data_IF_342748080640
#
_entry.id   IF_342748080640
#
_cell.length_a   1.000
_cell.length_b   1.000
_cell.length_c   1.000
_cell.angle_alpha   90.00
_cell.angle_beta   90.00
_cell.angle_gamma   90.00
#
_symmetry.space_group_name_H-M   'P 1'
#
loop_
_entity.id
_entity.type
_entity.pdbx_description
1 polymer ?
#
# COMPACT_ATOMS: atom_id res chain seq x y z
N UNK A 1 -28.02 29.46 12.46
CA UNK A 1 -27.19 28.37 12.27
C UNK A 1 -26.06 30.04 11.14
N UNK A 2 -24.93 30.28 11.85
CA UNK A 2 -24.09 31.06 11.02
C UNK A 2 -23.72 30.07 9.78
N UNK A 3 -24.33 30.21 8.96
CA UNK A 3 -24.15 29.06 7.60
C UNK A 3 -23.04 30.07 6.64
N UNK A 4 -22.56 31.03 6.84
CA UNK A 4 -21.33 32.02 6.78
C UNK A 4 -20.35 31.17 6.95
N UNK A 5 -19.98 30.48 7.91
CA UNK A 5 -18.62 29.98 8.44
C UNK A 5 -18.11 28.97 7.80
N UNK A 6 -16.74 28.66 6.78
CA UNK A 6 -16.56 27.54 6.44
C UNK A 6 -16.23 26.55 7.44
N UNK A 7 -15.57 27.24 8.53
CA UNK A 7 -14.86 26.07 9.56
C UNK A 7 -16.20 25.08 10.26
N UNK A 8 -17.46 26.15 10.23
CA UNK A 8 -18.69 24.93 10.81
C UNK A 8 -18.58 23.76 9.81
N UNK A 9 -18.78 23.94 8.55
CA UNK A 9 -18.97 23.11 7.56
C UNK A 9 -18.07 22.07 7.29
N UNK A 10 -16.13 22.41 7.84
CA UNK A 10 -15.31 21.37 7.63
C UNK A 10 -15.71 20.84 8.55
N UNK A 11 -15.89 21.16 10.02
CA UNK A 11 -15.92 20.31 11.13
C UNK A 11 -17.33 19.17 11.09
N UNK A 12 -18.34 19.71 10.58
CA UNK A 12 -19.67 19.00 10.15
C UNK A 12 -18.71 17.61 8.99
N UNK A 13 -18.16 17.85 7.84
CA UNK A 13 -17.97 16.77 6.94
C UNK A 13 -17.06 16.10 7.41
N UNK A 14 -15.75 16.59 8.41
CA UNK A 14 -15.04 15.63 9.50
C UNK A 14 -15.93 14.91 10.19
N UNK A 15 -16.63 14.92 10.66
CA UNK A 15 -17.43 14.28 12.17
C UNK A 15 -17.78 13.54 11.15
N UNK A 16 -18.64 13.31 9.83
CA UNK A 16 -19.62 12.59 9.00
C UNK A 16 -18.23 11.75 8.59
N UNK A 17 -17.40 11.83 8.31
CA UNK A 17 -16.68 10.86 7.93
C UNK A 17 -16.33 10.02 8.70
N UNK A 18 -15.99 10.23 10.02
CA UNK A 18 -16.38 9.90 11.32
C UNK A 18 -16.82 7.81 11.48
N UNK A 19 -17.96 8.57 10.39
CA UNK A 19 -19.41 7.43 10.68
C UNK A 19 -19.81 7.06 9.22
N UNK A 20 -18.31 7.10 8.10
CA UNK A 20 -19.05 6.82 6.64
C UNK A 20 -19.90 7.46 5.95
N UNK A 21 -20.40 8.22 6.52
CA UNK A 21 -21.18 9.33 5.65
C UNK A 21 -20.93 9.87 4.60
N UNK A 22 -20.04 9.74 3.85
CA UNK A 22 -18.80 10.06 2.90
C UNK A 22 -19.83 11.11 2.03
N UNK A 23 -21.26 11.30 1.15
CA UNK A 23 -21.82 11.54 1.01
C UNK A 23 -22.41 13.24 1.47
N UNK A 24 -22.32 13.18 2.38
CA UNK A 24 -23.12 14.26 3.70
C UNK A 24 -21.80 14.51 3.89
N UNK A 25 -20.56 14.08 4.32
CA UNK A 25 -19.35 14.37 4.17
C UNK A 25 -19.00 15.63 3.05
N UNK A 26 -19.21 15.22 2.18
CA UNK A 26 -18.85 15.91 0.78
C UNK A 26 -19.89 16.96 0.44
N UNK A 27 -20.92 17.17 0.81
CA UNK A 27 -21.92 18.29 0.70
C UNK A 27 -21.64 19.02 1.57
N UNK A 28 -20.88 18.87 3.08
CA UNK A 28 -20.19 19.83 4.15
C UNK A 28 -19.38 20.54 3.44
N UNK A 29 -18.35 19.78 3.09
CA UNK A 29 -16.95 20.26 1.95
C UNK A 29 -17.48 21.30 1.24
N UNK A 30 -18.41 20.97 0.16
CA UNK A 30 -18.78 21.66 -1.01
C UNK A 30 -19.34 22.93 0.05
N UNK A 31 -20.29 23.07 0.57
CA UNK A 31 -21.06 24.03 1.66
C UNK A 31 -19.50 25.08 1.64
N UNK A 32 -18.41 24.30 2.74
CA UNK A 32 -17.02 25.07 3.23
C UNK A 32 -16.46 25.99 2.01
N UNK A 33 -16.04 24.88 0.69
CA UNK A 33 -15.35 25.51 -0.18
C UNK A 33 -16.19 26.56 -1.23
N UNK A 34 -17.30 26.59 -1.19
CA UNK A 34 -18.50 27.77 -1.29
C UNK A 34 -18.18 28.80 -1.19
N UNK A 35 -17.22 28.46 0.41
CA UNK A 35 -17.27 30.05 1.32
C UNK A 35 -15.90 30.85 0.90
N UNK A 36 -15.13 29.49 0.81
CA UNK A 36 -13.63 29.48 0.98
C UNK A 36 -13.03 28.41 -0.07
N UNK A 37 -12.90 28.82 -1.28
CA UNK A 37 -11.93 28.14 -2.68
C UNK A 37 -11.09 27.61 -2.19
N UNK A 38 -10.46 28.08 -1.46
CA UNK A 38 -8.94 28.09 -1.08
C UNK A 38 -8.27 27.13 0.03
N UNK A 39 -9.47 26.61 0.88
CA UNK A 39 -9.37 25.52 1.88
C UNK A 39 -8.44 24.19 1.29
N UNK A 40 -7.43 24.33 1.28
CA UNK A 40 -6.23 23.18 1.15
C UNK A 40 -7.07 21.93 2.06
N UNK A 41 -7.53 21.77 3.05
CA UNK A 41 -7.94 21.53 4.20
C UNK A 41 -9.10 20.73 3.59
N UNK A 42 -10.31 21.54 3.07
CA UNK A 42 -11.10 21.09 2.70
C UNK A 42 -11.32 20.14 1.59
N UNK A 43 -10.19 20.56 0.24
CA UNK A 43 -9.99 19.91 -0.89
C UNK A 43 -9.79 18.42 -0.27
N UNK A 44 -8.48 18.51 0.58
CA UNK A 44 -8.20 17.48 0.56
C UNK A 44 -8.97 16.41 1.42
N UNK A 45 -9.96 16.69 2.01
CA UNK A 45 -10.93 15.97 2.66
C UNK A 45 -12.12 15.33 2.02
N UNK A 46 -12.37 16.11 1.05
CA UNK A 46 -13.82 15.91 -0.30
C UNK A 46 -13.10 14.91 -0.78
N UNK A 47 -11.59 14.97 -1.23
CA UNK A 47 -10.35 13.93 -2.08
C UNK A 47 -10.19 12.73 -1.38
N UNK A 48 -10.24 12.65 -0.02
CA UNK A 48 -10.19 11.58 1.02
C UNK A 48 -11.86 11.09 0.84
N UNK A 49 -13.15 11.82 0.68
CA UNK A 49 -14.65 10.89 0.26
C UNK A 49 -14.44 10.16 -1.13
N UNK A 50 -14.06 10.85 -1.76
CA UNK A 50 -14.07 10.31 -3.14
C UNK A 50 -12.88 9.19 -3.60
N UNK A 51 -12.13 8.85 -2.57
CA UNK A 51 -10.82 7.93 -2.70
C UNK A 51 -11.81 6.57 -2.24
N UNK A 52 -12.43 6.65 -0.70
CA UNK A 52 -13.34 5.76 -0.02
C UNK A 52 -14.59 5.68 -0.87
N UNK A 53 -15.18 6.09 -1.85
CA UNK A 53 -16.08 5.63 -3.45
C UNK A 53 -15.26 5.24 -4.22
N UNK A 54 -14.22 5.32 -4.64
CA UNK A 54 -13.27 4.70 -5.58
C UNK A 54 -13.19 5.84 -6.74
N UNK A 55 -14.12 6.92 -6.73
CA UNK A 55 -14.02 7.96 -7.73
C UNK A 55 -12.65 8.13 -7.81
N UNK A 56 -11.91 8.10 -8.54
CA UNK A 56 -9.96 8.22 -8.14
C UNK A 56 -9.94 9.06 -9.02
N UNK A 57 -10.32 9.68 -9.79
CA UNK A 57 -10.16 10.51 -11.04
C UNK A 57 -10.49 12.10 -10.61
N UNK A 58 -11.72 12.00 -9.63
CA UNK A 58 -12.13 13.21 -8.98
C UNK A 58 -11.61 13.52 -8.01
N UNK A 59 -11.05 12.58 -7.37
CA UNK A 59 -9.74 12.85 -6.16
C UNK A 59 -8.86 13.30 -6.28
N UNK A 60 -8.03 13.00 -7.43
CA UNK A 60 -6.88 13.35 -7.73
C UNK A 60 -7.45 15.01 -7.97
N UNK A 61 -8.32 15.43 -9.03
CA UNK A 61 -8.24 16.80 -9.30
C UNK A 61 -8.34 17.75 -7.93
N UNK A 62 -8.95 17.11 -6.91
CA UNK A 62 -9.23 17.60 -5.40
C UNK A 62 -7.92 17.44 -4.85
N UNK A 63 -7.16 16.53 -5.21
CA UNK A 63 -5.84 16.80 -4.20
C UNK A 63 -4.91 17.25 -4.88
N UNK A 64 -4.47 17.97 -6.22
CA UNK A 64 -4.17 18.95 -6.96
C UNK A 64 -4.64 20.20 -6.89
N UNK A 65 -5.87 20.66 -6.64
CA UNK A 65 -6.15 21.97 -6.18
C UNK A 65 -5.42 22.15 -4.85
N UNK A 66 -5.48 21.05 -3.98
CA UNK A 66 -5.23 21.27 -2.32
C UNK A 66 -3.18 21.61 -2.44
N UNK A 67 -3.08 20.73 -3.58
CA UNK A 67 -1.34 21.11 -3.81
C UNK A 67 -1.08 22.30 -4.13
N UNK A 68 -2.10 22.59 -5.16
CA UNK A 68 -2.02 24.51 -6.15
C UNK A 68 -1.92 25.53 -4.48
N UNK A 69 -3.10 25.22 -3.65
CA UNK A 69 -2.75 26.15 -2.66
C UNK A 69 -1.35 25.86 -1.64
N UNK A 70 -1.63 24.47 -1.07
CA UNK A 70 -0.10 23.97 -0.63
C UNK A 70 0.34 23.64 -0.83
N UNK A 71 1.04 23.81 -1.47
CA UNK A 71 2.52 22.34 -2.02
C UNK A 71 3.47 22.09 -1.23
N UNK A 72 3.62 22.07 0.29
CA UNK A 72 4.12 21.27 1.18
C UNK A 72 2.88 20.60 1.57
N UNK A 73 1.66 20.56 1.43
CA UNK A 73 0.58 19.53 2.03
C UNK A 73 1.22 17.87 1.80
N UNK A 74 1.77 17.04 2.67
CA UNK A 74 2.52 16.04 2.22
C UNK A 74 1.05 14.99 1.92
N UNK A 75 0.16 14.71 2.98
CA UNK A 75 -0.65 13.91 2.98
C UNK A 75 -1.47 13.93 1.34
N UNK A 76 -1.37 14.84 0.93
CA UNK A 76 -1.95 15.66 -0.35
C UNK A 76 -1.79 15.15 -1.46
N UNK A 77 -0.04 14.83 -1.64
CA UNK A 77 0.80 14.17 -2.30
C UNK A 77 0.55 12.70 -2.13
N UNK A 78 0.95 12.22 -1.08
CA UNK A 78 0.85 10.91 -0.96
C UNK A 78 -0.51 10.14 -1.49
N UNK A 79 -1.93 11.02 -1.26
CA UNK A 79 -2.99 10.43 -1.41
C UNK A 79 -3.48 10.41 -2.69
N UNK A 80 -2.49 11.32 -3.44
CA UNK A 80 -2.23 11.71 -4.62
C UNK A 80 -1.81 10.76 -5.45
N UNK A 81 -0.87 9.97 -5.06
CA UNK A 81 -0.06 8.98 -5.47
C UNK A 81 -1.12 7.66 -5.39
N UNK A 82 -1.16 7.59 -4.60
CA UNK A 82 -2.43 6.51 -4.45
C UNK A 82 -3.58 6.45 -5.31
N UNK A 83 -3.92 7.10 -4.96
CA UNK A 83 -5.36 7.24 -5.93
C UNK A 83 -4.59 6.95 -7.80
N UNK A 84 -3.73 7.62 -8.02
CA UNK A 84 -2.86 7.43 -9.44
C UNK A 84 -2.42 5.95 -9.43
N UNK A 85 -1.78 5.43 -8.23
CA UNK A 85 -1.97 3.66 -8.19
C UNK A 85 -3.05 3.00 -8.60
N UNK A 86 -3.90 3.27 -7.94
CA UNK A 86 -5.48 2.62 -7.92
C UNK A 86 -5.69 2.17 -9.54
N UNK A 87 -5.54 3.71 -9.87
CA UNK A 87 -6.18 4.12 -11.13
C UNK A 87 -4.94 3.40 -12.42
N UNK A 88 -4.00 2.20 -11.93
CA UNK A 88 -2.91 2.03 -12.88
C UNK A 88 -1.95 2.91 -13.40
N UNK A 89 -2.24 3.87 -12.85
CA UNK A 89 -0.86 5.20 -13.51
C UNK A 89 0.07 5.58 -12.50
N UNK A 90 1.06 4.08 -12.35
CA UNK A 90 2.04 4.15 -12.17
C UNK A 90 3.41 5.17 -11.94
N UNK A 91 3.24 5.79 -13.43
CA UNK A 91 4.57 6.42 -13.12
C UNK A 91 3.88 7.85 -12.74
N UNK A 92 2.79 8.47 -13.10
CA UNK A 92 2.43 9.80 -12.31
C UNK A 92 2.42 9.44 -10.85
N UNK A 93 2.26 8.12 -10.45
CA UNK A 93 2.35 7.68 -8.98
C UNK A 93 3.87 8.04 -8.20
N UNK A 94 4.75 7.37 -8.90
CA UNK A 94 5.87 7.43 -8.89
C UNK A 94 6.06 9.11 -8.43
N UNK A 95 5.93 10.06 -9.13
CA UNK A 95 6.74 11.50 -8.89
C UNK A 95 5.47 11.84 -8.02
N UNK A 96 4.45 11.53 -7.67
CA UNK A 96 3.50 12.33 -6.29
C UNK A 96 5.01 11.65 -5.09
N UNK A 97 5.13 10.25 -5.20
CA UNK A 97 5.80 10.18 -3.80
C UNK A 97 6.93 9.94 -3.90
N UNK A 98 7.79 10.50 -4.43
CA UNK A 98 9.06 11.54 -5.07
C UNK A 98 8.50 12.42 -4.53
N UNK A 99 7.84 13.55 -4.33
CA UNK A 99 7.52 14.78 -3.89
C UNK A 99 7.56 14.87 -2.31
N UNK A 100 6.37 13.62 -1.92
CA UNK A 100 6.72 12.95 -0.61
C UNK A 100 7.65 12.73 0.46
N UNK A 101 8.79 11.85 -0.38
CA UNK A 101 10.14 11.92 -0.02
C UNK A 101 11.11 13.52 -0.26
N UNK A 102 10.85 14.08 -0.94
CA UNK A 102 11.72 15.44 -0.85
C UNK A 102 11.19 16.21 -0.32
N UNK A 103 9.79 16.19 0.70
CA UNK A 103 9.56 17.28 1.69
C UNK A 103 9.78 16.33 2.72
N UNK A 104 9.31 14.92 3.00
CA UNK A 104 9.81 13.77 4.51
C UNK A 104 10.41 12.94 3.46
N UNK A 105 11.90 12.76 3.79
CA UNK A 105 13.11 11.71 2.87
C UNK A 105 12.89 10.60 3.99
N UNK A 106 11.89 10.07 4.96
CA UNK A 106 12.29 8.93 6.03
C UNK A 106 10.21 8.84 5.83
N UNK A 107 9.64 9.51 5.07
CA UNK A 107 8.15 8.50 4.49
C UNK A 107 8.49 6.88 4.35
N UNK A 108 7.86 6.35 5.02
CA UNK A 108 8.22 4.99 4.57
C UNK A 108 6.85 4.17 3.86
N UNK A 109 5.57 5.17 3.83
CA UNK A 109 4.48 5.05 3.19
C UNK A 109 4.75 5.20 1.59
N UNK A 110 5.66 6.41 1.33
CA UNK A 110 5.93 6.80 0.31
C UNK A 110 7.05 5.31 -0.67
N UNK A 111 8.06 4.98 0.65
CA UNK A 111 9.16 4.28 0.00
C UNK A 111 8.26 2.88 -0.48
N UNK A 112 7.30 2.73 0.53
CA UNK A 112 6.15 1.75 0.46
C UNK A 112 5.78 1.50 -0.67
N UNK A 113 4.89 2.60 -1.35
CA UNK A 113 4.21 2.67 -2.67
C UNK A 113 5.22 2.71 -3.84
N UNK A 114 5.88 3.36 -3.55
CA UNK A 114 6.90 3.56 -4.82
C UNK A 114 7.73 1.88 -5.25
N UNK A 115 7.70 1.15 -3.69
CA UNK A 115 8.20 -0.51 -4.11
C UNK A 115 7.10 -0.65 -5.16
N UNK A 116 5.77 -0.91 -4.55
CA UNK A 116 4.57 -1.59 -5.26
C UNK A 116 4.46 -1.20 -6.56
N UNK A 117 4.83 0.05 -6.79
CA UNK A 117 5.05 0.83 -8.48
C UNK A 117 5.91 0.55 -9.41
N UNK A 118 6.79 0.00 -8.91
CA UNK A 118 8.24 -0.40 -9.16
C UNK A 118 8.11 -1.73 -9.72
N UNK A 119 7.41 -2.40 -8.70
CA UNK A 119 7.09 -3.99 -9.24
C UNK A 119 6.43 -4.09 -10.23
N UNK A 120 4.61 -3.38 -10.00
CA UNK A 120 3.97 -3.28 -11.23
C UNK A 120 4.65 -2.94 -12.79
N UNK A 121 5.39 -1.89 -12.89
CA UNK A 121 6.17 -1.79 -13.65
C UNK A 121 7.23 -2.90 -14.04
N UNK A 122 7.37 -3.79 -13.13
CA UNK A 122 8.62 -4.98 -13.79
C UNK A 122 10.15 -4.46 -13.55
N UNK A 123 9.97 -3.06 -12.82
CA UNK A 123 11.43 -2.58 -11.94
C UNK A 123 12.07 -3.24 -11.17
N UNK A 124 12.25 -4.55 -11.14
CA UNK A 124 12.16 -5.08 -9.95
C UNK A 124 13.46 -4.96 -9.00
N UNK A 125 14.12 -4.12 -9.60
CA UNK A 125 15.40 -3.49 -8.74
C UNK A 125 15.58 -2.69 -7.91
N UNK A 126 14.34 -2.04 -8.72
CA UNK A 126 14.22 -0.34 -8.26
C UNK A 126 12.81 -0.68 -6.73
N UNK A 127 11.99 -2.02 -7.36
CA UNK A 127 11.43 -2.10 -6.23
C UNK A 127 12.02 -2.49 -4.89
N UNK A 128 13.21 -3.51 -5.12
CA UNK A 128 14.05 -3.85 -4.45
C UNK A 128 14.59 -2.53 -3.28
N UNK A 129 14.85 -1.86 -4.08
CA UNK A 129 15.98 -1.34 -3.31
C UNK A 129 14.96 -0.45 -2.45
N UNK A 130 14.02 0.47 -2.88
CA UNK A 130 12.45 0.98 -2.70
C UNK A 130 12.34 0.28 -1.17
N UNK A 131 12.11 -0.93 -1.47
CA UNK A 131 11.85 -1.82 0.70
C UNK A 131 12.99 -1.85 1.06
N UNK A 132 14.18 -1.88 0.36
CA UNK A 132 15.74 -2.01 1.08
C UNK A 132 15.35 -0.61 2.20
N UNK A 133 15.62 0.31 1.84
CA UNK A 133 15.28 2.12 2.20
C UNK A 133 13.92 2.14 3.08
N UNK A 134 13.16 1.53 2.91
CA UNK A 134 12.27 1.71 4.19
C UNK A 134 12.43 0.68 4.93
N UNK A 135 12.60 -0.50 4.96
CA UNK A 135 13.42 -1.33 6.06
C UNK A 135 14.36 -0.63 6.99
N UNK A 136 15.30 0.50 6.58
CA UNK A 136 16.25 0.53 7.22
C UNK A 136 15.66 1.85 8.24
N UNK A 137 14.44 2.33 8.04
CA UNK A 137 14.07 3.66 8.79
C UNK A 137 13.75 2.74 9.92
N UNK A 138 13.66 3.36 11.28
CA UNK A 138 13.21 3.04 12.56
C UNK A 138 12.13 3.10 12.57
N UNK A 139 11.34 1.76 13.35
CA UNK A 139 9.89 1.70 13.62
C UNK A 139 9.53 0.16 13.00
N UNK A 140 8.35 -0.19 13.17
CA UNK A 140 7.46 -1.79 12.88
C UNK A 140 7.08 -1.20 11.61
N UNK A 141 6.09 0.05 12.16
CA UNK A 141 5.37 0.35 11.36
C UNK A 141 5.52 -0.16 9.42
N UNK A 142 4.57 -0.92 9.34
CA UNK A 142 4.73 -1.49 7.64
C UNK A 142 5.93 -2.76 7.47
N UNK A 143 6.60 -2.81 7.95
CA UNK A 143 7.14 -3.71 8.11
C UNK A 143 7.27 -4.90 7.45
N UNK A 144 6.50 -5.75 8.09
CA UNK A 144 5.31 -7.02 7.41
C UNK A 144 4.95 -6.73 6.01
N UNK A 145 4.47 -5.51 5.94
CA UNK A 145 3.81 -5.02 4.57
C UNK A 145 5.28 -5.04 3.27
N UNK A 146 5.98 -4.43 3.50
CA UNK A 146 7.31 -4.12 3.03
C UNK A 146 8.06 -5.37 2.78
N UNK A 147 8.08 -6.38 3.83
CA UNK A 147 9.02 -7.57 3.62
C UNK A 147 8.16 -8.33 2.61
N UNK A 148 6.86 -8.57 2.80
CA UNK A 148 6.02 -9.10 1.70
C UNK A 148 6.23 -8.65 0.12
N UNK A 149 6.61 -8.01 0.22
CA UNK A 149 6.43 -6.90 -1.04
C UNK A 149 8.04 -7.02 -1.66
N UNK A 150 8.97 -6.91 -1.09
CA UNK A 150 10.76 -7.84 -0.69
C UNK A 150 10.17 -9.11 -1.57
N UNK A 151 9.59 -10.08 -0.23
CA UNK A 151 9.49 -11.64 -0.88
C UNK A 151 9.44 -11.89 -1.87
N UNK A 152 7.81 -10.96 -2.74
CA UNK A 152 7.47 -11.25 -4.01
C UNK A 152 8.52 -10.99 -5.06
N UNK A 153 9.18 -9.63 -4.96
CA UNK A 153 10.72 -9.01 -5.80
C UNK A 153 11.38 -9.71 -5.93
N UNK A 154 12.10 -10.51 -4.81
CA UNK A 154 12.93 -11.69 -4.81
C UNK A 154 12.83 -12.77 -5.34
N UNK A 155 10.86 -13.32 -4.95
CA UNK A 155 10.85 -14.34 -5.60
C UNK A 155 11.21 -14.44 -7.42
N UNK A 156 10.86 -13.19 -7.91
CA UNK A 156 10.61 -12.62 -9.26
C UNK A 156 12.12 -12.89 -10.12
N UNK A 157 12.65 -12.44 -9.20
CA UNK A 157 14.58 -12.11 -8.83
C UNK A 157 15.08 -13.85 -9.13
N UNK A 158 14.10 -14.55 -8.35
CA UNK A 158 15.09 -16.28 -8.40
C UNK A 158 15.83 -16.24 -7.26
N UNK A 159 16.19 -15.28 -6.21
CA UNK A 159 16.56 -15.31 -5.03
C UNK A 159 16.23 -15.90 -3.92
N UNK A 160 15.76 -17.03 -3.81
CA UNK A 160 14.83 -17.91 -3.10
C UNK A 160 15.63 -18.20 -1.50
N UNK A 161 16.89 -17.79 -1.38
CA UNK A 161 17.21 -17.83 -0.24
C UNK A 161 16.99 -16.73 0.33
N UNK A 162 17.04 -15.19 -0.07
CA UNK A 162 16.14 -13.93 0.46
C UNK A 162 15.39 -14.28 0.94
N UNK A 163 14.22 -14.81 -0.39
CA UNK A 163 12.95 -15.03 0.30
C UNK A 163 12.52 -15.79 1.53
N UNK A 164 13.33 -16.74 1.68
CA UNK A 164 13.36 -17.83 3.18
C UNK A 164 13.32 -16.63 4.21
N UNK A 165 14.95 -16.12 4.13
CA UNK A 165 14.97 -15.10 5.33
C UNK A 165 14.21 -13.61 5.29
N UNK A 166 13.14 -13.15 4.10
CA UNK A 166 12.65 -12.13 4.46
C UNK A 166 11.22 -12.62 5.08
N UNK A 167 10.96 -13.66 4.71
CA UNK A 167 9.63 -14.15 5.28
C UNK A 167 9.43 -14.67 6.32
N UNK A 168 11.02 -15.46 6.63
CA UNK A 168 10.94 -15.84 8.63
C UNK A 168 11.25 -14.50 9.27
N UNK A 169 11.62 -13.50 9.10
CA UNK A 169 11.62 -12.35 9.63
C UNK A 169 9.73 -11.49 9.51
N UNK A 170 9.60 -11.72 9.19
CA UNK A 170 8.20 -11.30 8.71
C UNK A 170 7.60 -12.24 9.72
N UNK A 171 7.09 -13.46 9.46
CA UNK A 171 6.56 -14.22 10.55
C UNK A 171 7.04 -13.97 12.20
N UNK A 172 8.10 -14.03 12.58
CA UNK A 172 8.25 -13.25 13.53
C UNK A 172 7.12 -12.60 14.27
N UNK A 173 7.03 -12.04 13.46
CA UNK A 173 5.74 -10.59 13.86
C UNK A 173 4.39 -11.30 13.36
N UNK A 174 3.81 -11.53 12.43
CA UNK A 174 2.82 -12.52 12.46
C UNK A 174 2.90 -13.79 11.83
N UNK A 175 3.12 -15.17 12.68
CA UNK A 175 3.26 -16.36 12.64
C UNK A 175 2.74 -17.02 11.87
N UNK A 176 1.17 -16.48 11.68
CA UNK A 176 -0.21 -16.89 10.61
C UNK A 176 -0.44 -16.45 9.42
N UNK A 177 0.27 -15.73 9.24
CA UNK A 177 0.45 -15.33 7.67
C UNK A 177 0.47 -16.04 6.88
N UNK A 178 -0.75 -16.30 5.81
CA UNK A 178 -0.73 -17.49 4.82
C UNK A 178 -0.32 -17.43 3.53
N UNK A 179 -0.03 -16.18 3.59
CA UNK A 179 0.72 -15.70 1.65
C UNK A 179 1.92 -15.49 2.13
N UNK A 180 3.12 -15.11 3.61
CA UNK A 180 4.09 -15.46 3.71
C UNK A 180 4.28 -16.78 3.75
N UNK A 181 3.71 -17.54 4.64
CA UNK A 181 4.14 -19.02 4.22
C UNK A 181 3.82 -19.64 2.94
N UNK A 182 3.25 -19.44 2.32
CA UNK A 182 3.38 -20.19 0.93
C UNK A 182 4.25 -19.45 0.12
N UNK A 183 4.61 -18.19 0.57
CA UNK A 183 5.78 -17.28 -0.67
C UNK A 183 7.01 -18.88 0.06
N UNK A 184 6.97 -18.48 1.24
CA UNK A 184 8.08 -19.20 1.86
C UNK A 184 8.46 -20.71 1.81
N UNK A 185 7.73 -21.89 1.42
CA UNK A 185 6.69 -22.89 1.21
C UNK A 185 7.27 -23.21 -0.73
N UNK A 186 6.88 -22.49 -1.64
CA UNK A 186 7.48 -21.70 -2.66
C UNK A 186 8.89 -22.01 -2.99
N UNK A 187 9.55 -20.74 -2.16
CA UNK A 187 10.81 -20.66 -1.93
C UNK A 187 11.79 -21.82 -2.26
N UNK A 188 11.57 -22.73 -0.77
CA UNK A 188 12.13 -23.56 -0.24
C UNK A 188 12.03 -24.63 -1.34
N UNK A 189 10.92 -24.77 -1.62
CA UNK A 189 10.79 -26.07 -2.82
C UNK A 189 11.79 -25.61 -4.41
N UNK A 190 11.73 -24.43 -4.91
CA UNK A 190 12.44 -23.78 -5.48
C UNK A 190 13.97 -23.73 -5.40
N UNK A 191 14.51 -23.57 -4.48
CA UNK A 191 15.67 -23.33 -3.82
C UNK A 191 16.23 -25.24 -3.39
N UNK A 192 15.42 -26.01 -3.71
CA UNK A 192 15.74 -27.48 -3.94
C UNK A 192 15.79 -28.26 -2.30
N UNK A 193 14.90 -27.21 -1.12
CA UNK A 193 14.95 -27.69 0.17
C UNK A 193 13.53 -28.44 0.33
N UNK A 194 13.33 -29.43 -0.73
CA UNK A 194 12.07 -29.98 -0.72
C UNK A 194 11.55 -30.95 0.66
N UNK A 195 12.34 -31.01 1.54
CA UNK A 195 11.46 -31.68 2.52
C UNK A 195 11.28 -30.97 3.72
N UNK A 196 11.77 -29.31 3.71
CA UNK A 196 11.35 -28.14 4.65
C UNK A 196 10.05 -27.74 4.07
N UNK A 197 9.93 -27.54 2.72
CA UNK A 197 8.84 -26.78 2.15
C UNK A 197 8.15 -28.25 2.11
N UNK A 198 7.98 -29.09 2.36
CA UNK A 198 6.53 -30.46 2.57
C UNK A 198 6.03 -29.95 3.83
N UNK A 199 6.88 -30.31 4.90
CA UNK A 199 6.94 -29.66 6.53
C UNK A 199 5.79 -28.76 6.14
N UNK A 200 6.19 -27.43 6.05
CA UNK A 200 5.39 -25.75 5.79
C UNK A 200 3.81 -26.52 4.99
N UNK A 201 4.06 -27.03 3.51
CA UNK A 201 2.80 -27.30 3.23
C UNK A 201 1.99 -27.75 3.84
N UNK A 202 2.36 -29.36 4.57
CA UNK A 202 1.32 -29.64 5.59
C UNK A 202 0.96 -29.31 6.05
N UNK A 203 1.45 -28.23 6.98
CA UNK A 203 0.60 -27.11 7.45
C UNK A 203 -0.37 -26.43 7.05
N UNK A 204 -0.01 -25.69 5.77
CA UNK A 204 -0.77 -24.83 5.23
C UNK A 204 -2.47 -25.69 4.68
N UNK A 205 -2.28 -26.94 4.53
CA UNK A 205 -3.45 -28.22 3.88
C UNK A 205 -4.14 -27.67 4.99
N UNK A 206 -3.87 -27.81 6.35
CA UNK A 206 -4.63 -28.12 7.37
C UNK A 206 -5.66 -26.77 7.15
N UNK A 207 -5.04 -25.76 6.83
CA UNK A 207 -5.19 -24.35 7.49
C UNK A 207 -6.61 -23.77 5.83
N UNK A 208 -6.25 -24.63 5.26
CA UNK A 208 -7.15 -24.20 3.73
C UNK A 208 -6.73 -25.75 2.77
N UNK A 209 -7.52 -26.35 2.91
CA UNK A 209 -7.72 -27.25 1.97
C UNK A 209 -8.16 -27.27 0.27
N UNK A 210 -9.07 -25.82 0.05
CA UNK A 210 -8.97 -25.70 -1.11
C UNK A 210 -8.30 -24.93 -2.19
N UNK A 211 -7.03 -24.78 -1.63
CA UNK A 211 -5.93 -24.04 -2.61
C UNK A 211 -5.30 -24.49 -3.48
N UNK A 212 -5.98 -24.64 -4.82
CA UNK A 212 -5.63 -25.01 -5.49
C UNK A 212 -4.09 -24.88 -6.28
N UNK A 213 -3.46 -23.73 -5.40
CA UNK A 213 -1.54 -23.11 -6.04
C UNK A 213 -1.01 -24.15 -4.93
N UNK A 214 -1.70 -24.47 -3.15
CA UNK A 214 -1.24 -25.52 -2.70
C UNK A 214 -0.87 -27.07 -3.22
N UNK A 215 -2.09 -27.09 -3.71
CA UNK A 215 -1.89 -28.74 -4.32
C UNK A 215 -1.04 -28.79 -5.71
N UNK A 216 -0.45 -27.82 -6.29
CA UNK A 216 0.15 -28.02 -7.36
C UNK A 216 1.79 -27.65 -6.91
N UNK A 217 1.74 -26.93 -5.57
CA UNK A 217 3.11 -26.50 -5.09
C UNK A 217 3.71 -28.14 -4.41
N UNK A 218 2.26 -28.66 -4.03
CA UNK A 218 2.80 -30.52 -3.97
C UNK A 218 3.31 -31.43 -4.42
N UNK A 219 2.57 -31.26 -5.72
CA UNK A 219 2.71 -32.58 -6.47
C UNK A 219 4.17 -31.99 -7.35
N UNK A 220 4.56 -30.71 -7.24
CA UNK A 220 6.26 -30.14 -7.65
C UNK A 220 6.91 -30.90 -6.63
N UNK A 221 6.97 -30.41 -5.70
CA UNK A 221 7.71 -31.33 -4.58
C UNK A 221 7.80 -32.41 -4.37
N UNK A 222 6.72 -33.53 -4.57
CA UNK A 222 6.61 -35.14 -4.87
C UNK A 222 7.50 -35.66 -6.49
N UNK A 223 7.65 -34.82 -6.62
CA UNK A 223 8.27 -35.25 -7.89
C UNK A 223 9.75 -34.97 -8.19
N UNK A 224 10.17 -34.03 -7.20
CA UNK A 224 11.38 -34.31 -6.73
C UNK A 224 12.52 -34.91 -5.71
N UNK A 225 11.26 -35.51 -4.81
CA UNK A 225 11.81 -35.94 -3.80
C UNK A 225 12.01 -37.60 -4.13
#
# INVERSE_FOLDING_TARGET
MDDENPFIWFHAGKILMEYDLFDDAMECFNNSLEINPADDMALYSKGECLMFKKSYTEAITCFDLAIGFNPKYLNAWLNKGLALKLSNNFKEALECFDKVLFIDHKSKDALYFKADCYFNLGDLNSALKCCNEALSIDGDYLNSEILLIKSVVLMDLGEYSSVIEAADIALENNPDDYDLKMLKAQALAFAGKYMEALWLVEELVNENHGDMELWKLIEYIKMHI
#
